data_IF_472451006214
#
_entry.id   IF_472451006214
#
_cell.length_a   1.000
_cell.length_b   1.000
_cell.length_c   1.000
_cell.angle_alpha   90.00
_cell.angle_beta   90.00
_cell.angle_gamma   90.00
#
_symmetry.space_group_name_H-M   'P 1'
#
loop_
_entity.id
_entity.type
_entity.pdbx_description
1 polymer ?
#
# COMPACT_ATOMS: atom_id res chain seq x y z
N UNK A 1 -13.17 -23.15 -10.89
CA UNK A 1 -12.92 -23.95 -12.34
C UNK A 1 -11.45 -23.16 -11.88
N UNK A 2 -10.22 -24.28 -12.53
CA UNK A 2 -8.66 -23.78 -12.60
C UNK A 2 -8.68 -23.12 -13.85
N UNK A 3 -7.47 -22.28 -13.34
CA UNK A 3 -6.84 -21.13 -14.32
C UNK A 3 -5.39 -22.17 -14.75
N UNK A 4 -4.93 -21.97 -16.42
CA UNK A 4 -4.08 -22.60 -16.45
C UNK A 4 -2.41 -22.25 -16.30
N UNK A 5 -1.53 -22.74 -16.10
CA UNK A 5 0.20 -21.73 -15.37
C UNK A 5 0.81 -20.62 -16.28
N UNK A 6 -0.07 -20.84 -17.60
CA UNK A 6 0.05 -19.97 -18.71
C UNK A 6 -0.68 -18.75 -18.73
N UNK A 7 -1.72 -18.84 -18.05
CA UNK A 7 -2.68 -17.93 -18.09
C UNK A 7 -2.70 -16.86 -16.33
N UNK A 8 -1.49 -17.96 -15.33
CA UNK A 8 -1.11 -17.15 -14.17
C UNK A 8 0.06 -16.64 -14.61
N UNK A 9 1.09 -16.75 -15.38
CA UNK A 9 1.97 -16.52 -15.90
C UNK A 9 1.54 -14.75 -17.03
N UNK A 10 0.51 -14.70 -17.41
CA UNK A 10 0.23 -13.89 -18.48
C UNK A 10 -1.02 -13.23 -18.17
N UNK A 11 -1.51 -13.25 -16.54
CA UNK A 11 -2.25 -12.23 -16.26
C UNK A 11 -0.88 -11.25 -15.49
N UNK A 12 -1.12 -9.65 -16.63
CA UNK A 12 0.07 -8.97 -16.36
C UNK A 12 0.21 -8.51 -14.89
N UNK A 13 1.19 -9.26 -14.46
CA UNK A 13 1.24 -9.53 -12.66
C UNK A 13 0.45 -8.15 -12.28
N UNK A 14 -1.58 -8.37 -11.74
CA UNK A 14 -2.10 -7.75 -11.55
C UNK A 14 -1.91 -5.86 -11.01
N UNK A 15 -1.96 -5.05 -12.00
CA UNK A 15 -1.07 -3.88 -11.30
C UNK A 15 -1.46 -3.68 -9.97
N UNK A 16 -0.25 -4.04 -8.99
CA UNK A 16 -0.19 -4.25 -7.28
C UNK A 16 -1.23 -2.88 -6.88
N UNK A 17 -2.24 -3.46 -7.29
CA UNK A 17 -3.55 -2.56 -6.86
C UNK A 17 -3.49 -2.15 -5.66
N UNK A 18 -2.91 -0.71 -5.61
CA UNK A 18 -2.56 0.16 -4.16
C UNK A 18 -3.66 0.72 -3.95
N UNK A 19 -4.91 0.04 -4.24
CA UNK A 19 -6.68 0.58 -3.86
C UNK A 19 -6.40 0.88 -2.38
N UNK A 20 -7.31 1.78 -1.85
CA UNK A 20 -7.80 1.99 -0.37
C UNK A 20 -8.37 0.56 -0.05
N UNK A 21 -7.80 -0.14 0.65
CA UNK A 21 -8.62 -1.57 1.52
C UNK A 21 -7.38 -2.35 1.39
N UNK A 22 -6.80 -2.63 0.72
CA UNK A 22 -5.96 -3.63 -0.02
C UNK A 22 -4.87 -4.02 0.97
N UNK A 23 -4.52 -5.01 0.73
CA UNK A 23 -3.02 -5.56 2.41
C UNK A 23 -1.51 -4.74 1.63
N UNK A 24 -1.34 -4.31 0.24
CA UNK A 24 -0.41 -3.38 0.05
C UNK A 24 -0.45 -2.01 0.56
N UNK A 25 -2.28 -1.71 0.71
CA UNK A 25 -2.80 -0.15 0.32
C UNK A 25 -2.19 0.04 2.33
N UNK A 26 -2.45 -1.03 2.75
CA UNK A 26 -2.21 -0.63 4.53
C UNK A 26 -1.01 -1.24 4.96
N UNK A 27 0.18 -1.39 3.99
CA UNK A 27 1.43 -1.77 4.95
C UNK A 27 1.87 -0.28 4.25
N UNK A 28 1.68 0.00 2.85
CA UNK A 28 2.44 1.54 2.46
C UNK A 28 2.09 2.52 3.25
N UNK A 29 0.58 2.45 4.13
CA UNK A 29 0.16 4.07 4.98
C UNK A 29 0.45 3.64 6.05
N UNK A 30 0.91 2.65 6.93
CA UNK A 30 1.56 1.99 7.74
C UNK A 30 2.94 2.80 7.52
N UNK A 31 3.83 2.24 6.28
CA UNK A 31 5.45 3.05 6.78
C UNK A 31 5.17 4.04 6.54
N UNK A 32 3.92 4.89 5.46
CA UNK A 32 4.47 6.29 5.20
C UNK A 32 3.58 6.91 6.62
N UNK A 33 3.51 6.42 7.48
CA UNK A 33 3.01 7.56 8.25
C UNK A 33 4.09 6.96 9.52
N UNK A 34 4.86 6.39 9.47
CA UNK A 34 6.18 6.04 10.12
C UNK A 34 7.72 6.17 9.38
N UNK A 35 7.49 7.33 8.23
CA UNK A 35 8.24 7.41 7.67
C UNK A 35 9.96 7.43 7.94
N UNK A 36 10.20 7.97 9.07
CA UNK A 36 11.91 7.91 9.98
C UNK A 36 12.12 6.74 10.71
N UNK A 37 11.23 5.67 10.24
CA UNK A 37 11.59 4.31 10.55
C UNK A 37 11.53 2.76 10.08
N UNK A 38 12.00 2.05 10.79
CA UNK A 38 11.79 0.68 9.84
C UNK A 38 11.83 -0.43 10.61
N UNK A 39 10.81 -1.34 9.93
CA UNK A 39 10.05 -2.50 10.99
C UNK A 39 10.62 -3.87 9.97
N UNK A 40 10.44 -4.63 10.73
CA UNK A 40 10.69 -5.85 10.77
C UNK A 40 9.42 -6.61 9.53
N UNK A 41 9.53 -7.77 9.23
CA UNK A 41 8.31 -8.21 9.00
C UNK A 41 7.10 -8.98 9.81
N UNK A 42 7.85 -9.26 11.21
CA UNK A 42 6.85 -9.17 12.31
C UNK A 42 6.50 -8.15 12.64
N UNK A 43 6.80 -7.11 12.77
CA UNK A 43 6.37 -6.22 13.49
C UNK A 43 4.91 -5.43 12.67
N UNK A 44 5.71 -5.14 11.24
CA UNK A 44 4.42 -4.91 10.40
C UNK A 44 3.25 -5.70 10.51
N UNK A 45 3.69 -7.32 10.79
CA UNK A 45 2.32 -8.05 10.37
C UNK A 45 1.64 -7.84 11.98
N UNK A 46 2.42 -7.49 13.29
CA UNK A 46 1.56 -7.20 14.28
C UNK A 46 0.79 -6.04 14.04
N UNK A 47 1.30 -4.54 13.77
CA UNK A 47 0.75 -3.58 13.80
C UNK A 47 -0.08 -3.52 12.40
N UNK A 48 -0.28 -4.11 11.04
CA UNK A 48 -1.35 -3.97 10.04
C UNK A 48 -2.49 -5.26 10.55
N UNK A 49 -2.28 -6.22 11.35
CA UNK A 49 -2.65 -7.24 11.54
C UNK A 49 -2.65 -8.04 9.87
N UNK A 50 -1.78 -7.69 9.30
CA UNK A 50 -2.21 -9.26 7.63
C UNK A 50 -1.61 -10.03 7.92
N UNK A 51 -1.90 -11.02 7.37
CA UNK A 51 -1.30 -12.54 8.04
C UNK A 51 0.54 -12.57 7.43
N UNK A 52 1.13 -12.75 8.06
CA UNK A 52 2.95 -12.91 8.23
C UNK A 52 3.52 -13.40 6.75
N UNK A 53 2.82 -14.39 6.39
CA UNK A 53 2.85 -15.28 5.55
C UNK A 53 2.57 -14.48 4.15
N UNK A 54 1.48 -13.83 4.22
CA UNK A 54 1.29 -12.27 3.25
C UNK A 54 2.12 -11.07 3.38
N UNK A 55 2.78 -10.27 4.47
CA UNK A 55 3.40 -9.75 4.49
C UNK A 55 4.58 -9.73 3.30
N UNK A 56 5.44 -10.84 3.79
CA UNK A 56 6.34 -10.77 2.68
C UNK A 56 5.96 -10.97 1.57
N UNK A 57 5.20 -11.87 0.80
CA UNK A 57 4.94 -11.83 -0.44
C UNK A 57 4.34 -10.07 -0.60
N UNK A 58 3.74 -9.57 -0.24
CA UNK A 58 3.06 -8.00 -0.11
C UNK A 58 4.46 -6.79 -0.28
N UNK A 59 5.79 -7.07 0.55
CA UNK A 59 6.66 -6.48 0.73
C UNK A 59 7.88 -6.60 -0.53
N UNK A 60 7.66 -7.70 -0.68
CA UNK A 60 8.58 -8.00 -2.32
C UNK A 60 8.37 -7.40 -3.36
N UNK A 61 6.35 -7.46 -3.14
CA UNK A 61 6.16 -6.93 -4.73
C UNK A 61 5.86 -5.17 -4.49
N UNK A 62 6.20 -5.04 -3.45
CA UNK A 62 5.86 -3.29 -3.19
C UNK A 62 7.73 -3.00 -3.58
N UNK A 63 8.95 -3.58 -3.38
CA UNK A 63 10.08 -3.47 -3.21
C UNK A 63 10.69 -3.13 -4.50
N UNK A 64 9.84 -4.47 -5.41
CA UNK A 64 10.05 -4.72 -7.06
C UNK A 64 9.76 -3.57 -7.48
N UNK A 65 8.23 -2.37 -7.04
CA UNK A 65 8.32 -1.59 -7.69
C UNK A 65 8.74 -0.13 -7.21
N UNK A 66 9.77 -0.46 -6.34
CA UNK A 66 10.25 1.28 -5.10
C UNK A 66 9.54 1.84 -4.60
N UNK A 67 8.55 1.42 -4.15
CA UNK A 67 7.50 1.80 -2.95
C UNK A 67 8.42 1.86 -1.30
N UNK A 68 8.80 0.63 -1.48
CA UNK A 68 9.60 -0.15 -0.11
C UNK A 68 11.09 -0.23 -0.20
N UNK A 69 11.46 0.29 1.02
CA UNK A 69 12.96 -0.38 0.64
C UNK A 69 13.17 -0.92 1.59
N UNK A 70 14.31 -2.40 1.24
CA UNK A 70 14.73 -3.65 2.39
C UNK A 70 15.85 -3.32 2.65
N UNK A 71 16.09 -3.53 4.18
CA UNK A 71 17.80 -3.59 4.53
C UNK A 71 18.07 -4.72 5.51
N UNK A 72 18.64 -6.05 5.25
CA UNK A 72 18.42 -7.27 5.58
C UNK A 72 17.20 -8.01 6.74
N UNK A 73 16.73 -7.51 7.52
CA UNK A 73 15.39 -8.10 7.84
C UNK A 73 14.57 -6.90 8.24
N UNK A 74 15.23 -5.25 7.68
CA UNK A 74 14.27 -3.87 8.25
C UNK A 74 13.65 -3.61 6.60
N UNK A 75 12.44 -3.01 6.85
CA UNK A 75 11.56 -2.45 5.84
C UNK A 75 11.27 -1.20 6.17
N UNK A 76 10.99 -0.13 4.90
CA UNK A 76 11.01 1.18 5.17
C UNK A 76 10.31 1.58 3.84
N UNK A 77 9.47 2.69 4.20
CA UNK A 77 8.82 3.62 3.01
C UNK A 77 10.20 3.91 2.10
N UNK A 78 10.13 4.17 1.07
CA UNK A 78 11.10 4.76 -0.10
C UNK A 78 10.73 6.43 -0.01
N UNK A 79 12.35 6.92 0.06
CA UNK A 79 12.06 8.61 0.06
C UNK A 79 12.04 9.13 -1.19
N UNK A 80 11.39 8.08 -2.55
CA UNK A 80 11.77 9.18 -3.57
C UNK A 80 10.09 9.36 -4.43
N UNK A 81 10.13 10.26 -5.51
CA UNK A 81 9.51 10.95 -6.04
C UNK A 81 8.41 10.45 -6.56
N UNK A 82 8.70 9.06 -6.61
CA UNK A 82 7.51 8.25 -6.81
C UNK A 82 6.09 7.81 -5.56
N UNK A 83 6.75 8.33 -4.19
CA UNK A 83 5.75 8.25 -2.77
C UNK A 83 4.76 9.16 -2.97
N UNK A 84 5.48 10.87 -3.79
CA UNK A 84 4.96 12.09 -3.88
C UNK A 84 3.36 11.72 -4.79
N UNK A 85 3.11 10.30 -5.87
CA UNK A 85 2.27 10.18 -6.94
C UNK A 85 1.59 9.13 -5.67
N UNK A 86 2.31 8.68 -4.89
CA UNK A 86 1.14 8.13 -4.06
C UNK A 86 0.38 8.25 -2.82
N UNK A 87 0.76 9.27 -2.31
CA UNK A 87 0.26 10.70 -1.38
C UNK A 87 -0.67 11.20 -2.17
N UNK A 88 -0.61 11.71 -2.87
CA UNK A 88 -1.50 12.55 -4.23
C UNK A 88 -2.62 11.79 -4.46
N UNK A 89 -2.57 10.27 -4.52
CA UNK A 89 -3.60 8.94 -4.65
C UNK A 89 -3.98 9.29 -3.36
N UNK A 90 -3.60 9.20 -2.42
CA UNK A 90 -3.76 9.07 -0.98
C UNK A 90 -4.81 10.16 -0.52
N UNK A 91 -4.08 11.42 -0.64
CA UNK A 91 -5.08 12.94 -0.53
C UNK A 91 -6.37 13.07 -1.27
N UNK A 92 -5.90 13.05 -2.82
CA UNK A 92 -7.42 13.19 -3.26
C UNK A 92 -8.45 11.37 -2.84
N UNK A 93 -8.32 10.21 -2.52
CA UNK A 93 -9.27 9.53 -2.09
C UNK A 93 -9.54 9.81 -0.53
N UNK A 94 -8.55 10.40 0.39
CA UNK A 94 -9.42 11.15 1.20
C UNK A 94 -10.36 12.14 1.23
N UNK A 95 -10.19 13.17 -0.24
CA UNK A 95 -10.69 14.34 -0.48
C UNK A 95 -12.07 14.32 -0.91
N UNK A 96 -12.38 12.65 -0.88
CA UNK A 96 -13.35 12.29 -2.19
C UNK A 96 -14.63 11.95 -0.80
N UNK A 97 -14.42 11.90 0.61
CA UNK A 97 -15.08 11.77 1.93
C UNK A 97 -15.64 12.90 2.26
N UNK A 98 -15.65 14.16 1.85
CA UNK A 98 -15.76 15.06 3.00
C UNK A 98 -16.32 16.48 1.81
N UNK A 99 -17.10 16.24 0.86
CA UNK A 99 -18.11 17.00 0.09
C UNK A 99 -19.59 16.76 0.43
N UNK A 100 -19.86 15.86 1.74
CA UNK A 100 -21.11 16.26 2.38
C UNK A 100 -20.67 16.80 3.35
N UNK A 101 -22.24 18.29 3.45
CA UNK A 101 -22.66 18.66 4.93
C UNK A 101 -21.80 20.07 5.33
N UNK A 102 -21.82 21.03 4.29
CA UNK A 102 -22.76 22.25 5.23
C UNK A 102 -23.42 23.16 4.05
N UNK A 103 -24.67 23.57 4.00
CA UNK A 103 -25.64 24.02 4.95
C UNK A 103 -26.60 24.31 3.96
N UNK A 104 -28.18 24.37 4.36
CA UNK A 104 -29.18 25.35 4.10
C UNK A 104 -28.51 27.21 4.27
N UNK A 105 -28.66 27.82 3.50
CA UNK A 105 -30.16 29.05 3.44
C UNK A 105 -29.64 29.95 2.96
N UNK A 106 -31.27 30.65 2.27
CA UNK A 106 -31.38 31.43 1.36
C UNK A 106 -31.57 32.60 0.33
N UNK A 107 -32.29 32.11 -0.39
CA UNK A 107 -32.74 33.14 -1.15
C UNK A 107 -34.37 32.69 -1.50
#
# INVERSE_FOLDING_TARGET
MPIGIDAFDEEPEAALDVAAGTQPYRILAFLAEHDDQAFTQTEIHERTGIKRGSVGTVLSRLEDRGLVRHRGRYWAIADDDRLASFAAQQAASSASTMDDYYGEDEA
#
